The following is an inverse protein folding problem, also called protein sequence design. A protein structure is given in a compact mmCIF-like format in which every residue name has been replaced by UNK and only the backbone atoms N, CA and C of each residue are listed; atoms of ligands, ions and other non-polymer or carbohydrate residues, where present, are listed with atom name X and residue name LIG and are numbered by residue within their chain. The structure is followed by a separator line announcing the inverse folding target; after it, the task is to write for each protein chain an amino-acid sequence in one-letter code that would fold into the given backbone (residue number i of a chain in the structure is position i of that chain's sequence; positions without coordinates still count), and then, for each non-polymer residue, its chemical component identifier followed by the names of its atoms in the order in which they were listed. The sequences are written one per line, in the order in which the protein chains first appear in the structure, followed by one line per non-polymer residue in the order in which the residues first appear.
data_IF_606488617317
#
_entry.id   IF_606488617317
#
_cell.length_a   1.000
_cell.length_b   1.000
_cell.length_c   1.000
_cell.angle_alpha   90.00
_cell.angle_beta   90.00
_cell.angle_gamma   90.00
#
_symmetry.space_group_name_H-M   'P 1'
#
loop_
_entity.id
_entity.type
_entity.pdbx_description
1 polymer ?
#
# COMPACT_ATOMS: atom_id res chain seq x y z
N UNK A 1 19.07 -1.46 7.98
CA UNK A 1 18.47 -2.99 8.76
C UNK A 1 17.93 -3.48 8.09
N UNK A 2 17.36 -4.87 7.86
CA UNK A 2 16.61 -5.52 6.72
C UNK A 2 15.79 -6.51 7.44
N UNK A 3 14.21 -6.04 7.09
CA UNK A 3 13.33 -6.73 8.34
C UNK A 3 13.58 -8.52 7.99
N UNK A 4 13.30 -9.55 9.16
CA UNK A 4 13.72 -10.50 8.80
C UNK A 4 12.39 -11.33 8.13
N UNK A 5 12.18 -12.30 7.36
CA UNK A 5 11.05 -12.78 6.68
C UNK A 5 11.64 -14.28 7.52
N UNK A 6 10.50 -14.49 7.98
CA UNK A 6 10.56 -15.79 8.62
C UNK A 6 9.52 -16.61 8.18
N UNK A 7 9.56 -17.83 7.88
CA UNK A 7 8.24 -18.67 7.49
C UNK A 7 7.13 -19.28 8.42
N UNK A 8 6.19 -18.69 8.42
CA UNK A 8 5.47 -18.53 9.45
C UNK A 8 4.29 -19.96 9.75
N UNK A 9 3.81 -20.62 8.35
CA UNK A 9 3.13 -21.54 8.24
C UNK A 9 2.58 -22.08 7.07
N UNK A 10 2.59 -23.73 6.75
CA UNK A 10 2.51 -24.20 5.47
C UNK A 10 0.72 -24.63 5.98
N UNK A 11 0.01 -24.03 4.77
CA UNK A 11 -1.71 -24.92 5.09
C UNK A 11 -1.80 -25.15 3.46
N UNK A 12 -2.40 -26.21 3.27
CA UNK A 12 -2.64 -27.33 2.15
C UNK A 12 -1.64 -27.08 0.78
N UNK A 13 -0.78 -27.11 1.23
CA UNK A 13 0.33 -26.62 -0.03
C UNK A 13 1.31 -25.66 -0.05
N UNK A 14 0.10 -24.48 0.59
CA UNK A 14 0.79 -22.88 0.29
C UNK A 14 1.53 -22.89 1.41
N UNK A 15 2.70 -22.09 1.27
CA UNK A 15 3.68 -21.53 2.65
C UNK A 15 3.84 -20.32 2.69
N UNK A 16 3.36 -20.10 3.39
CA UNK A 16 3.03 -18.66 4.36
C UNK A 16 4.16 -17.69 4.96
N UNK A 17 4.73 -16.74 4.81
CA UNK A 17 5.61 -15.73 5.18
C UNK A 17 5.21 -15.27 6.55
N UNK A 18 5.79 -14.22 7.41
CA UNK A 18 5.71 -13.89 8.02
C UNK A 18 6.83 -12.40 7.45
N UNK A 19 6.57 -11.23 7.10
CA UNK A 19 7.53 -10.12 7.52
C UNK A 19 7.74 -9.98 9.05
N UNK A 20 8.91 -9.29 9.09
CA UNK A 20 9.07 -9.16 10.82
C UNK A 20 9.66 -7.83 10.52
N UNK A 21 8.69 -6.64 11.32
CA UNK A 21 9.52 -5.16 11.12
C UNK A 21 9.92 -4.43 12.14
N UNK A 22 9.42 -5.67 13.42
CA UNK A 22 9.59 -5.02 14.58
C UNK A 22 10.74 -3.89 15.08
N UNK A 23 12.03 -4.24 14.34
CA UNK A 23 13.26 -3.08 14.90
C UNK A 23 13.25 -1.83 13.91
N UNK A 24 12.04 -1.86 12.93
CA UNK A 24 12.22 -0.57 11.82
C UNK A 24 11.30 0.36 12.54
N UNK A 25 10.16 0.13 13.48
CA UNK A 25 9.20 1.29 14.03
C UNK A 25 10.17 2.00 15.22
N UNK A 26 9.81 3.42 15.25
CA UNK A 26 10.90 4.08 16.19
C UNK A 26 9.46 4.36 17.54
N UNK A 27 8.35 4.54 17.26
CA UNK A 27 7.28 4.55 18.35
C UNK A 27 6.41 2.82 18.83
N UNK A 28 5.82 3.55 19.49
CA UNK A 28 4.15 2.16 19.61
C UNK A 28 3.23 3.13 18.93
N UNK A 29 3.15 3.91 18.24
CA UNK A 29 2.58 4.89 17.53
C UNK A 29 2.06 3.15 16.45
N UNK A 30 0.40 3.10 16.33
CA UNK A 30 -0.42 1.87 15.27
C UNK A 30 -0.31 2.49 14.00
N UNK A 31 0.31 3.99 13.81
CA UNK A 31 -0.14 4.45 12.42
C UNK A 31 1.17 4.71 11.96
N UNK A 32 2.41 4.68 12.48
CA UNK A 32 3.45 4.76 12.00
C UNK A 32 3.81 3.86 11.13
N UNK A 33 4.28 4.46 9.46
CA UNK A 33 4.36 3.40 8.41
C UNK A 33 6.21 3.78 8.36
N UNK A 34 6.51 2.11 8.02
CA UNK A 34 7.88 1.51 7.93
C UNK A 34 8.21 1.59 6.51
N UNK A 35 9.47 1.47 6.09
CA UNK A 35 9.88 1.14 4.88
C UNK A 35 9.69 0.03 4.73
N UNK A 36 9.44 -0.71 3.54
CA UNK A 36 9.30 -2.28 3.15
C UNK A 36 10.93 -2.62 2.94
N UNK A 37 10.89 -3.72 3.73
CA UNK A 37 12.39 -4.51 3.92
C UNK A 37 12.81 -4.91 2.23
N UNK A 38 11.37 -4.75 1.23
CA UNK A 38 12.25 -5.28 -0.50
C UNK A 38 12.04 -3.73 -0.91
N UNK A 39 12.13 -2.36 -0.47
CA UNK A 39 12.44 -1.41 -0.83
C UNK A 39 13.76 -1.22 -0.89
N UNK A 40 14.71 -0.93 -1.96
CA UNK A 40 15.66 -0.20 -2.25
C UNK A 40 15.58 1.39 -1.90
N UNK A 41 16.37 1.98 -1.25
CA UNK A 41 16.06 3.36 -1.47
C UNK A 41 16.71 3.85 -2.25
N UNK A 42 17.38 3.65 -3.45
CA UNK A 42 18.34 3.92 -4.51
C UNK A 42 17.27 3.72 -6.03
N UNK A 43 17.21 2.25 -5.77
CA UNK A 43 16.50 1.20 -6.91
C UNK A 43 14.29 1.25 -6.67
N UNK A 44 14.73 1.55 -5.74
CA UNK A 44 12.85 0.84 -5.25
C UNK A 44 12.55 -0.52 -4.80
N UNK A 45 11.93 -0.58 -5.40
CA UNK A 45 11.31 -1.95 -5.07
C UNK A 45 11.90 -2.98 -5.77
N UNK A 46 12.74 -3.80 -5.06
CA UNK A 46 13.36 -5.58 -5.74
C UNK A 46 12.66 -6.50 -6.18
N UNK A 47 11.48 -6.35 -5.51
CA UNK A 47 10.58 -7.92 -6.23
C UNK A 47 10.35 -7.76 -7.86
N UNK A 48 9.97 -8.58 -8.52
CA UNK A 48 9.84 -8.89 -9.81
C UNK A 48 8.32 -8.49 -9.88
N UNK A 49 7.75 -7.36 -11.29
CA UNK A 49 6.24 -7.44 -11.50
C UNK A 49 5.54 -8.46 -10.73
N UNK A 50 6.03 -10.14 -11.41
CA UNK A 50 5.17 -11.28 -10.65
C UNK A 50 4.42 -11.02 -9.04
N UNK A 51 5.64 -10.69 -8.87
CA UNK A 51 5.43 -10.77 -7.13
C UNK A 51 5.12 -9.98 -6.47
N UNK A 52 4.97 -8.80 -6.65
CA UNK A 52 4.70 -7.62 -6.31
C UNK A 52 2.91 -7.63 -5.55
N UNK A 53 2.52 -7.14 -4.58
CA UNK A 53 1.28 -7.56 -4.60
C UNK A 53 0.77 -6.21 -4.90
N UNK A 54 -0.72 -5.94 -4.95
CA UNK A 54 -1.20 -5.24 -5.70
C UNK A 54 -1.22 -3.91 -4.75
N UNK A 55 -1.48 -3.81 -3.33
CA UNK A 55 -1.05 -2.36 -2.69
C UNK A 55 -0.02 -2.07 -2.64
N UNK A 56 1.19 -3.13 -3.24
CA UNK A 56 2.67 -2.39 -3.23
C UNK A 56 2.51 -1.58 -4.93
N UNK A 57 1.75 -2.16 -6.05
CA UNK A 57 1.82 -2.02 -6.99
C UNK A 57 1.03 -0.81 -7.36
N UNK A 58 -0.07 -0.50 -6.58
CA UNK A 58 -0.50 0.81 -6.71
C UNK A 58 -0.09 2.07 -6.38
N UNK A 59 0.71 1.80 -4.57
CA UNK A 59 1.74 2.99 -3.89
C UNK A 59 1.96 3.73 -5.01
N UNK A 60 1.61 5.52 -4.65
CA UNK A 60 1.41 6.05 -3.43
C UNK A 60 -0.66 5.62 -2.86
N UNK A 61 -1.16 5.11 -3.98
CA UNK A 61 -2.21 5.24 -3.88
C UNK A 61 -3.17 3.89 -2.71
N UNK A 62 -4.03 4.25 -2.08
CA UNK A 62 -5.08 3.55 -1.34
C UNK A 62 -6.33 3.47 -0.96
N UNK A 63 -7.03 2.00 -1.72
CA UNK A 63 -8.85 1.81 -1.42
C UNK A 63 -9.25 2.21 0.34
N UNK A 64 -9.71 3.23 0.72
CA UNK A 64 -10.17 3.45 2.14
C UNK A 64 -11.83 3.30 1.87
N UNK A 65 -12.15 3.07 3.11
CA UNK A 65 -13.21 3.21 3.69
C UNK A 65 -13.70 4.83 4.50
N UNK A 66 -14.09 5.28 4.03
CA UNK A 66 -14.49 6.76 4.54
C UNK A 66 -15.80 6.94 5.41
N UNK A 67 -16.51 6.12 6.28
CA UNK A 67 -17.84 6.18 6.72
C UNK A 67 -18.87 5.13 6.29
N UNK A 68 -18.34 4.05 5.74
CA UNK A 68 -19.20 3.28 4.43
C UNK A 68 -18.99 3.76 2.83
N UNK A 69 -18.07 4.74 2.12
CA UNK A 69 -18.01 4.94 1.13
C UNK A 69 -16.22 4.74 0.81
N UNK A 70 -16.55 3.63 -0.32
CA UNK A 70 -15.16 3.66 -0.34
C UNK A 70 -14.76 4.71 -1.26
N UNK A 71 -13.47 4.95 -1.01
CA UNK A 71 -12.35 6.41 -1.59
C UNK A 71 -11.01 5.43 -2.06
N UNK A 72 -10.45 6.43 -2.86
CA UNK A 72 -9.12 6.32 -3.43
C UNK A 72 -8.71 7.67 -3.05
N UNK A 73 -7.50 7.47 -2.04
CA UNK A 73 -6.92 8.33 -1.20
C UNK A 73 -4.81 8.15 -1.75
N UNK A 74 -4.52 9.69 -2.01
CA UNK A 74 -2.96 9.77 -2.05
C UNK A 74 -2.66 9.65 -0.64
N UNK A 75 -1.49 8.62 -0.73
CA UNK A 75 -0.53 8.31 0.79
C UNK A 75 0.44 9.56 0.73
N UNK A 76 0.22 10.76 1.91
CA UNK A 76 1.00 12.12 1.59
C UNK A 76 2.50 11.87 2.09
N UNK A 77 2.71 10.66 2.59
CA UNK A 77 4.04 10.23 2.96
C UNK A 77 5.29 9.92 1.42
N UNK A 78 4.62 9.67 0.67
CA UNK A 78 5.58 9.73 -0.51
C UNK A 78 6.14 10.63 -0.96
N UNK A 79 7.59 10.07 -0.57
CA UNK A 79 8.93 11.49 -0.59
C UNK A 79 8.93 12.21 -2.35
N UNK A 80 8.08 11.18 -3.71
CA UNK A 80 8.61 12.04 -4.90
C UNK A 80 7.25 12.65 -5.35
N UNK A 81 6.42 12.24 -4.95
CA UNK A 81 4.62 13.10 -5.31
C UNK A 81 4.15 14.02 -4.43
N UNK A 82 4.38 13.27 -2.33
CA UNK A 82 4.14 14.44 -1.84
C UNK A 82 2.91 14.55 -1.22
N UNK A 83 2.35 15.32 -0.58
CA UNK A 83 1.01 15.73 0.10
C UNK A 83 -0.01 16.14 -0.86
N UNK A 84 0.36 16.67 -2.23
CA UNK A 84 -0.44 17.26 -3.30
C UNK A 84 -0.79 16.49 -4.52
N UNK A 85 -1.73 15.73 -4.69
CA UNK A 85 -1.94 14.96 -5.69
C UNK A 85 -1.77 15.85 -7.33
N UNK A 86 -0.95 15.85 -8.41
CA UNK A 86 -0.44 16.42 -9.36
C UNK A 86 -2.00 15.94 -10.21
N UNK A 87 -2.40 16.98 -11.32
CA UNK A 87 -3.05 16.68 -12.25
C UNK A 87 -3.19 15.49 -13.47
N UNK A 88 -2.07 15.23 -13.31
CA UNK A 88 -1.49 13.83 -14.28
C UNK A 88 -1.89 12.77 -13.20
N UNK A 89 -1.89 12.42 -11.79
CA UNK A 89 -2.09 11.30 -10.99
C UNK A 89 -3.42 11.05 -11.33
N UNK A 90 -4.23 12.37 -10.93
CA UNK A 90 -5.77 12.32 -10.97
C UNK A 90 -6.33 12.30 -12.00
N UNK A 91 -5.74 12.70 -13.22
CA UNK A 91 -6.28 12.16 -14.30
C UNK A 91 -6.31 10.64 -15.23
N UNK A 92 -4.50 9.84 -14.35
CA UNK A 92 -4.61 8.81 -14.60
C UNK A 92 -5.28 7.84 -13.50
N UNK A 93 -6.22 8.10 -12.66
CA UNK A 93 -6.88 7.24 -11.16
C UNK A 93 -8.35 7.48 -12.72
N UNK A 94 -8.77 8.59 -12.96
CA UNK A 94 -10.00 8.96 -13.33
C UNK A 94 -10.36 8.37 -15.13
N UNK A 95 -9.03 7.91 -15.58
CA UNK A 95 -8.88 7.76 -16.39
C UNK A 95 -8.70 5.98 -16.70
N UNK A 96 -8.99 5.21 -15.96
CA UNK A 96 -9.28 3.94 -15.35
C UNK A 96 -8.32 3.26 -14.26
N UNK A 97 -7.67 4.01 -13.92
CA UNK A 97 -6.56 2.89 -12.91
C UNK A 97 -7.95 2.89 -11.71
N UNK A 98 -8.72 3.67 -11.43
CA UNK A 98 -9.59 3.73 -10.53
C UNK A 98 -10.43 2.56 -10.44
N UNK A 99 -11.38 2.75 -11.42
CA UNK A 99 -11.71 1.13 -11.37
C UNK A 99 -11.64 -0.04 -11.41
N UNK A 100 -9.84 -0.29 -11.79
CA UNK A 100 -9.20 -1.12 -11.31
C UNK A 100 -9.20 -1.44 -9.81
N UNK A 101 -8.92 -0.22 -9.19
CA UNK A 101 -8.54 -0.20 -7.88
C UNK A 101 -10.05 -0.94 -7.06
N UNK A 102 -10.93 -0.74 -7.69
CA UNK A 102 -12.17 -0.72 -7.23
C UNK A 102 -12.50 -2.14 -7.48
N UNK A 103 -12.60 -2.67 -8.62
CA UNK A 103 -13.03 -3.79 -8.86
C UNK A 103 -11.99 -5.01 -8.31
N UNK A 104 -10.86 -4.65 -7.56
CA UNK A 104 -10.06 -5.65 -6.85
C UNK A 104 -10.31 -5.72 -5.86
N UNK A 105 -10.79 -4.64 -5.02
CA UNK A 105 -11.27 -4.32 -3.92
C UNK A 105 -12.43 -4.98 -3.81
N UNK A 106 -13.43 -5.18 -4.33
CA UNK A 106 -14.69 -5.69 -4.14
C UNK A 106 -14.38 -7.76 -3.96
N UNK A 107 -12.99 -7.77 -4.96
CA UNK A 107 -12.79 -9.60 -4.41
C UNK A 107 -11.92 -9.69 -3.36
N UNK A 108 -11.25 -8.57 -3.19
CA UNK A 108 -9.98 -8.43 -2.17
C UNK A 108 -10.28 -7.40 -0.94
N UNK A 109 -11.24 -7.67 -0.09
CA UNK A 109 -11.36 -6.38 0.60
C UNK A 109 -10.60 -6.37 2.07
N UNK A 110 -9.57 -7.23 1.83
CA UNK A 110 -8.68 -7.09 3.00
C UNK A 110 -7.47 -5.97 2.74
N UNK A 111 -7.76 -4.89 1.42
CA UNK A 111 -7.01 -4.28 1.15
C UNK A 111 -7.78 -2.51 1.46
N UNK A 112 -9.27 -2.80 1.50
CA UNK A 112 -9.71 -1.66 1.84
C UNK A 112 -9.18 -1.24 3.47
N UNK A 113 -8.58 -0.18 3.42
CA UNK A 113 -8.06 0.42 4.65
C UNK A 113 -9.35 1.55 5.39
N UNK A 114 -9.23 1.77 7.08
CA UNK A 114 -10.02 2.78 7.35
C UNK A 114 -8.90 3.75 6.78
N UNK A 115 -10.26 4.76 6.84
CA UNK A 115 -9.75 6.23 6.14
C UNK A 115 -9.12 7.18 7.21
N UNK A 116 -7.79 7.35 6.79
CA UNK A 116 -6.89 8.43 7.77
C UNK A 116 -6.98 10.05 7.41
N UNK A 117 -7.06 10.98 8.23
CA UNK A 117 -7.05 12.42 8.21
C UNK A 117 -5.84 12.71 7.61
N UNK A 118 -6.03 13.53 6.88
CA UNK A 118 -5.12 14.43 6.03
C UNK A 118 -4.38 13.53 4.41
N UNK A 119 -5.07 12.47 4.52
CA UNK A 119 -5.20 11.25 3.11
C UNK A 119 -6.00 12.45 2.13
N UNK A 120 -5.68 12.82 1.11
CA UNK A 120 -5.81 13.93 0.15
C UNK A 120 -6.90 12.36 -1.01
N UNK A 121 -8.31 12.97 -0.98
CA UNK A 121 -8.95 12.06 -1.79
C UNK A 121 -8.98 12.31 -3.27
N UNK A 122 -8.69 11.24 -4.60
CA UNK A 122 -8.63 11.95 -5.91
C UNK A 122 -9.40 11.11 -6.64
N UNK A 123 -10.05 9.67 -6.32
CA UNK A 123 -11.25 9.13 -6.77
C UNK A 123 -12.10 8.29 -5.87
#
# INVERSE_FOLDING_TARGET
MVGEFRMSQTVQGVRFGRLILENNYRTDDPEEEVPCTFLDPQKGCILKGEDKPFDCSIWPLRIMDKNGELVIALTPTCPTIGATPGRNLVDLVKSGLGEKIYEYAKIHPYIIKEYREGFPIIG
#
